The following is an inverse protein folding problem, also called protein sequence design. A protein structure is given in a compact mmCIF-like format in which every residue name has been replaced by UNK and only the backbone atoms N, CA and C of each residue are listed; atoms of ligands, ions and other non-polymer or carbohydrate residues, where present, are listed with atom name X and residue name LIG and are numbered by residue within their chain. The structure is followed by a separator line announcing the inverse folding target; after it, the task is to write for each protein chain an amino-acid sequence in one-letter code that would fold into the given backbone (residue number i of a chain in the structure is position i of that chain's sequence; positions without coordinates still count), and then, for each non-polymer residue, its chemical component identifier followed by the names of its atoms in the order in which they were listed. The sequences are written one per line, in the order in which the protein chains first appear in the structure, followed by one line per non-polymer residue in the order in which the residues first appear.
data_IF_805311671570
#
_entry.id   IF_805311671570
#
_cell.length_a   1.000
_cell.length_b   1.000
_cell.length_c   1.000
_cell.angle_alpha   90.00
_cell.angle_beta   90.00
_cell.angle_gamma   90.00
#
_symmetry.space_group_name_H-M   'P 1'
#
loop_
_entity.id
_entity.type
_entity.pdbx_description
1 polymer ?
#
# COMPACT_ATOMS: atom_id res chain seq x y z
N UNK A 1 -2.14 -8.74 13.53
CA UNK A 1 -1.20 -9.94 13.59
C UNK A 1 -1.11 -10.48 12.35
N UNK A 2 -2.01 -10.86 11.40
CA UNK A 2 -1.76 -11.44 9.94
C UNK A 2 -1.26 -10.23 8.98
N UNK A 3 -2.40 -9.44 8.92
CA UNK A 3 -1.62 -8.43 7.94
C UNK A 3 -0.03 -8.00 8.15
N UNK A 4 0.05 -7.61 9.42
CA UNK A 4 1.24 -7.06 10.03
C UNK A 4 2.35 -8.01 9.57
N UNK A 5 2.45 -9.25 10.07
CA UNK A 5 3.09 -10.72 9.73
C UNK A 5 3.54 -10.84 7.97
N UNK A 6 2.44 -10.84 7.23
CA UNK A 6 2.22 -11.33 5.81
C UNK A 6 2.91 -9.68 5.15
N UNK A 7 2.85 -8.48 5.38
CA UNK A 7 2.46 -7.59 4.73
C UNK A 7 3.13 -6.46 4.91
N UNK A 8 2.84 -5.62 6.20
CA UNK A 8 3.28 -4.46 7.08
C UNK A 8 5.10 -4.94 7.43
N UNK A 9 5.14 -5.49 7.91
CA UNK A 9 6.42 -5.79 8.65
C UNK A 9 7.53 -6.29 7.37
N UNK A 10 7.34 -6.51 6.44
CA UNK A 10 8.16 -7.17 5.33
C UNK A 10 8.29 -5.24 4.06
N UNK A 11 7.13 -5.15 4.45
CA UNK A 11 7.25 -3.67 3.60
C UNK A 11 7.93 -2.70 4.01
N UNK A 12 7.82 -2.08 5.51
CA UNK A 12 8.31 -1.31 6.55
C UNK A 12 10.22 -1.90 5.98
N UNK A 13 10.50 -2.57 6.26
CA UNK A 13 11.85 -3.51 6.46
C UNK A 13 12.32 -3.36 4.76
N UNK A 14 12.21 -3.38 3.89
CA UNK A 14 12.27 -3.23 2.63
C UNK A 14 12.36 -1.80 2.16
N UNK A 15 11.44 -0.81 2.68
CA UNK A 15 11.24 0.72 2.18
C UNK A 15 12.61 1.08 2.98
N UNK A 16 12.64 0.86 3.98
CA UNK A 16 14.05 1.60 5.07
C UNK A 16 15.16 0.66 4.50
N UNK A 17 15.41 -0.28 4.44
CA UNK A 17 16.95 -0.66 3.59
C UNK A 17 17.20 -0.35 2.30
N UNK A 18 15.95 -0.29 1.58
CA UNK A 18 16.08 0.28 0.34
C UNK A 18 16.27 2.36 0.43
N UNK A 19 16.08 2.90 1.77
CA UNK A 19 16.28 3.77 2.07
C UNK A 19 18.03 4.02 2.21
N UNK A 20 17.83 3.26 3.32
CA UNK A 20 19.98 2.99 4.11
C UNK A 20 20.54 3.21 2.97
N UNK A 21 20.19 2.48 1.69
CA UNK A 21 21.59 1.61 0.32
C UNK A 21 21.32 2.82 -0.44
N UNK A 22 20.40 2.68 -0.77
CA UNK A 22 20.44 3.15 -2.37
C UNK A 22 20.58 4.71 -2.01
N UNK A 23 20.88 5.64 -3.40
CA UNK A 23 21.11 6.73 -3.88
C UNK A 23 19.73 7.81 -4.45
N UNK A 24 18.99 6.71 -5.25
CA UNK A 24 17.84 7.06 -5.82
C UNK A 24 16.95 7.58 -4.39
N UNK A 25 15.50 8.40 -4.62
CA UNK A 25 14.48 8.66 -3.58
C UNK A 25 13.75 7.50 -3.33
N UNK A 26 13.25 6.79 -2.07
CA UNK A 26 13.02 5.51 -1.67
C UNK A 26 11.46 6.38 -1.61
N UNK A 27 10.42 6.62 -2.00
CA UNK A 27 8.78 7.03 -0.82
C UNK A 27 8.40 6.00 -1.15
N UNK A 28 7.54 5.94 0.00
CA UNK A 28 5.76 5.08 0.35
C UNK A 28 4.85 5.69 0.78
N UNK A 29 3.95 4.81 0.59
CA UNK A 29 2.36 5.37 0.82
C UNK A 29 1.76 4.25 1.72
N UNK A 30 0.82 4.66 2.81
CA UNK A 30 -0.38 3.64 3.38
C UNK A 30 -1.71 3.99 2.94
N UNK A 31 -2.40 3.02 2.19
CA UNK A 31 -3.73 3.15 2.18
C UNK A 31 -4.81 2.66 3.14
N UNK A 32 -5.42 4.06 3.78
CA UNK A 32 -5.86 3.72 5.11
C UNK A 32 -7.53 4.54 4.90
N UNK A 33 -8.39 4.67 3.44
CA UNK A 33 -9.51 5.48 3.13
C UNK A 33 -10.10 4.26 2.96
N UNK A 34 -11.28 4.32 3.68
CA UNK A 34 -12.73 3.39 3.82
C UNK A 34 -14.16 3.72 3.02
N UNK A 35 -14.11 3.19 1.99
CA UNK A 35 -15.00 2.91 1.00
C UNK A 35 -16.30 2.85 1.60
N UNK A 36 -17.33 2.92 0.29
CA UNK A 36 -18.71 2.79 0.96
C UNK A 36 -18.72 1.50 0.62
N UNK A 37 -20.09 0.79 1.51
CA UNK A 37 -20.31 -0.88 2.09
C UNK A 37 -20.93 -0.81 0.41
N UNK A 38 -21.05 -1.79 -0.62
CA UNK A 38 -21.13 -2.29 -2.01
C UNK A 38 -20.49 -1.80 -2.69
N UNK A 39 -19.29 -1.33 -2.81
CA UNK A 39 -18.35 -0.86 -3.46
C UNK A 39 -18.17 -2.44 -3.84
N UNK A 40 -17.06 -3.03 -3.21
CA UNK A 40 -16.24 -4.23 -3.63
C UNK A 40 -17.56 -5.67 -3.05
N UNK A 41 -17.61 -6.36 -4.18
CA UNK A 41 -18.68 -7.48 -3.61
C UNK A 41 -17.80 -8.23 -2.64
N UNK A 42 -16.46 -8.52 -2.50
CA UNK A 42 -15.67 -9.27 -1.73
C UNK A 42 -16.12 -8.82 -0.46
N UNK A 43 -16.24 -7.22 -0.25
CA UNK A 43 -15.95 -6.53 1.10
C UNK A 43 -17.57 -7.03 1.64
N UNK A 44 -18.81 -6.74 0.67
CA UNK A 44 -20.20 -7.26 0.83
C UNK A 44 -20.06 -8.50 1.56
N UNK A 45 -19.93 -9.74 1.17
CA UNK A 45 -19.93 -10.61 1.39
C UNK A 45 -18.94 -11.44 3.15
N UNK A 46 -17.93 -10.41 3.16
CA UNK A 46 -17.84 -9.81 4.72
C UNK A 46 -18.39 -9.36 5.62
N UNK A 47 -19.38 -8.52 5.01
CA UNK A 47 -20.23 -8.05 5.92
C UNK A 47 -21.31 -8.90 6.81
N UNK A 48 -21.61 -9.87 6.34
CA UNK A 48 -22.40 -10.78 6.40
C UNK A 48 -21.71 -11.73 7.86
N UNK A 49 -20.46 -12.01 8.32
CA UNK A 49 -19.90 -12.12 9.46
C UNK A 49 -19.55 -11.01 10.19
N UNK A 50 -19.95 -9.80 10.38
CA UNK A 50 -19.71 -8.46 10.50
C UNK A 50 -18.06 -7.68 10.93
N UNK A 51 -17.88 -7.95 9.27
CA UNK A 51 -16.97 -7.10 8.93
C UNK A 51 -17.62 -5.09 8.65
N UNK A 52 -16.81 -4.62 9.66
CA UNK A 52 -17.25 -3.07 9.82
C UNK A 52 -16.79 -2.27 8.94
N UNK A 53 -15.74 -2.65 7.69
CA UNK A 53 -15.25 -2.09 7.20
C UNK A 53 -13.48 -1.41 7.30
N UNK A 54 -12.71 -1.10 6.44
CA UNK A 54 -11.21 -0.45 6.65
C UNK A 54 -10.59 -0.60 4.94
N UNK A 55 -9.46 -0.28 4.94
CA UNK A 55 -8.61 -0.16 3.79
C UNK A 55 -8.37 -1.86 4.08
N UNK A 56 -8.58 -2.70 3.13
CA UNK A 56 -8.55 -4.42 2.65
C UNK A 56 -7.46 -4.41 1.91
N UNK A 57 -6.85 -5.93 1.87
CA UNK A 57 -5.82 -6.20 0.97
C UNK A 57 -6.35 -5.69 -0.42
N UNK A 58 -5.76 -4.85 -1.60
CA UNK A 58 -5.93 -4.35 -2.89
C UNK A 58 -7.07 -3.79 -2.91
N UNK A 59 -7.72 -2.64 -1.58
CA UNK A 59 -8.83 -1.88 -2.16
C UNK A 59 -8.29 -0.59 -2.88
N UNK A 60 -6.79 -0.14 -1.95
CA UNK A 60 -6.28 0.79 -3.34
C UNK A 60 -6.23 0.83 -4.83
N UNK A 61 -5.88 -0.96 -5.20
CA UNK A 61 -6.06 -1.01 -6.40
C UNK A 61 -7.80 -0.76 -7.39
N UNK A 62 -8.68 -0.30 -6.39
CA UNK A 62 -10.35 -0.46 -6.96
C UNK A 62 -10.31 0.93 -7.20
N UNK A 63 -9.36 1.86 -6.98
CA UNK A 63 -9.33 3.48 -7.52
C UNK A 63 -8.48 4.03 -8.85
N UNK A 64 -7.80 2.42 -9.52
CA UNK A 64 -6.79 2.72 -10.01
C UNK A 64 -7.59 2.15 -11.44
N UNK A 65 -7.89 0.92 -11.56
CA UNK A 65 -7.93 -0.77 -12.19
C UNK A 65 -9.53 -0.99 -11.98
N UNK A 66 -10.41 -0.84 -13.05
CA UNK A 66 -11.70 -1.65 -12.84
C UNK A 66 -11.19 -3.57 -12.65
N UNK A 67 -11.94 -3.99 -12.47
CA UNK A 67 -12.15 -5.34 -12.07
C UNK A 67 -13.33 -6.02 -11.26
N UNK A 68 -13.61 -7.30 -11.96
CA UNK A 68 -15.00 -8.06 -11.72
C UNK A 68 -15.27 -8.18 -10.60
N UNK A 69 -14.67 -7.49 -9.01
CA UNK A 69 -15.26 -7.57 -7.95
C UNK A 69 -15.86 -6.57 -7.52
N UNK A 70 -15.87 -5.28 -8.58
CA UNK A 70 -16.25 -4.26 -8.32
C UNK A 70 -17.57 -3.50 -8.62
N UNK A 71 -18.57 -2.99 -8.09
CA UNK A 71 -19.27 -2.34 -9.05
C UNK A 71 -19.24 -1.05 -10.01
N UNK A 72 -19.68 -0.80 -10.16
CA UNK A 72 -19.37 0.29 -12.26
C UNK A 72 -18.72 1.72 -10.69
N UNK A 73 -17.38 2.28 -10.87
CA UNK A 73 -17.47 3.40 -10.06
C UNK A 73 -18.21 4.70 -10.19
N UNK A 74 -18.97 4.48 -11.60
CA UNK A 74 -19.82 5.66 -11.68
C UNK A 74 -21.22 5.80 -11.16
N UNK A 75 -21.78 4.20 -10.06
CA UNK A 75 -22.54 4.73 -9.84
C UNK A 75 -22.29 5.34 -7.99
N UNK A 76 -21.08 5.19 -7.61
CA UNK A 76 -20.12 6.34 -6.26
C UNK A 76 -19.80 6.54 -7.03
N UNK A 77 -20.21 8.11 -7.13
CA UNK A 77 -19.66 10.16 -7.66
C UNK A 77 -18.60 10.27 -6.21
N UNK A 78 -18.94 9.58 -4.98
CA UNK A 78 -17.60 10.17 -4.01
C UNK A 78 -16.65 9.19 -4.04
N UNK A 79 -16.50 8.29 -5.07
CA UNK A 79 -15.32 7.30 -5.12
C UNK A 79 -14.49 7.83 -6.51
N UNK A 80 -15.33 8.52 -7.30
CA UNK A 80 -14.56 9.35 -8.37
C UNK A 80 -13.43 10.42 -7.62
N UNK A 81 -13.72 10.61 -6.92
CA UNK A 81 -12.41 11.98 -6.26
C UNK A 81 -12.03 11.16 -5.97
N UNK A 82 -11.76 10.10 -5.27
CA UNK A 82 -10.86 8.91 -4.80
C UNK A 82 -9.78 8.61 -5.98
N UNK A 83 -10.65 8.32 -6.96
CA UNK A 83 -9.81 7.99 -7.94
C UNK A 83 -8.85 8.55 -8.93
N UNK A 84 -9.52 9.77 -8.83
CA UNK A 84 -8.58 10.92 -9.18
C UNK A 84 -7.78 11.10 -8.32
N UNK A 85 -7.36 11.16 -7.45
CA UNK A 85 -6.87 11.41 -6.03
C UNK A 85 -5.18 10.68 -6.36
N UNK A 86 -6.24 8.94 -6.59
CA UNK A 86 -4.78 7.95 -6.75
C UNK A 86 -4.35 8.25 -7.93
N UNK A 87 -4.90 8.60 -8.55
CA UNK A 87 -4.21 8.82 -10.02
C UNK A 87 -3.14 9.55 -10.26
N UNK A 88 -3.51 11.34 -9.74
CA UNK A 88 -2.37 11.80 -9.43
C UNK A 88 -1.71 11.91 -8.35
N UNK A 89 -1.68 10.95 -7.56
CA UNK A 89 -0.64 10.23 -6.95
C UNK A 89 0.03 9.41 -7.68
N UNK A 90 -0.25 8.60 -8.42
CA UNK A 90 0.88 7.67 -9.29
C UNK A 90 1.33 8.59 -10.54
N UNK A 91 0.43 9.26 -11.29
CA UNK A 91 1.00 9.96 -12.33
C UNK A 91 2.03 10.70 -11.89
N UNK A 92 2.00 12.05 -10.71
CA UNK A 92 2.92 12.37 -10.21
C UNK A 92 4.03 12.00 -9.99
N UNK A 93 4.31 10.44 -9.43
CA UNK A 93 5.44 9.48 -9.08
C UNK A 93 6.31 9.17 -10.66
N UNK A 94 5.55 9.07 -11.57
CA UNK A 94 5.82 8.49 -12.85
C UNK A 94 6.24 9.92 -13.64
N UNK A 95 5.90 11.08 -13.74
CA UNK A 95 6.25 12.13 -14.19
C UNK A 95 7.45 12.67 -13.97
N UNK A 96 7.90 12.84 -12.52
CA UNK A 96 9.00 13.71 -11.68
C UNK A 96 9.80 12.58 -11.06
N UNK A 97 10.71 13.23 -11.35
CA UNK A 97 12.11 12.54 -10.48
C UNK A 97 13.27 13.64 -10.30
N UNK A 98 13.61 14.03 -9.37
CA UNK A 98 12.73 13.20 -8.04
C UNK A 98 11.46 13.69 -7.82
N UNK A 99 10.12 13.42 -7.11
CA UNK A 99 9.07 14.00 -6.87
C UNK A 99 8.89 15.15 -6.23
N UNK A 100 8.54 16.22 -6.74
CA UNK A 100 8.77 17.43 -5.62
C UNK A 100 7.51 17.76 -4.57
N UNK A 101 8.25 18.15 -3.83
CA UNK A 101 7.48 18.31 -2.19
C UNK A 101 7.47 17.00 -1.59
N UNK A 102 7.56 16.07 -2.54
CA UNK A 102 7.83 14.46 -1.19
C UNK A 102 7.87 14.39 -0.28
N UNK A 103 8.27 13.92 1.14
CA UNK A 103 8.93 13.21 1.70
C UNK A 103 9.81 11.69 1.54
N UNK A 104 10.61 11.53 1.30
CA UNK A 104 11.62 10.71 1.28
C UNK A 104 11.77 9.38 2.43
N UNK A 105 11.58 8.15 2.57
CA UNK A 105 11.91 7.47 3.37
C UNK A 105 12.85 7.60 3.76
N UNK A 106 14.06 8.12 3.33
CA UNK A 106 15.28 8.46 3.68
C UNK A 106 15.26 9.34 4.73
N UNK A 107 14.68 10.34 4.71
CA UNK A 107 14.87 11.68 5.94
C UNK A 107 14.13 11.41 6.82
N UNK A 108 13.34 10.14 7.09
CA UNK A 108 12.77 9.87 8.47
C UNK A 108 13.45 8.65 9.17
N UNK A 109 14.30 8.21 8.41
CA UNK A 109 15.57 7.22 9.38
C UNK A 109 16.09 7.25 10.75
N UNK A 110 15.94 6.51 11.51
CA UNK A 110 15.65 5.52 11.43
C UNK A 110 13.96 4.83 12.06
N UNK A 111 13.43 5.96 11.23
CA UNK A 111 11.76 5.81 11.32
C UNK A 111 11.52 5.55 10.18
N UNK A 112 10.15 5.06 10.06
CA UNK A 112 8.96 4.58 8.46
C UNK A 112 8.47 5.77 8.61
N UNK A 113 8.80 6.48 7.20
CA UNK A 113 8.09 7.82 6.79
C UNK A 113 7.07 7.35 5.60
N UNK A 114 6.17 7.70 5.36
CA UNK A 114 4.80 7.18 4.35
C UNK A 114 4.36 8.42 4.29
N UNK A 115 3.14 8.33 3.18
CA UNK A 115 2.47 9.66 2.56
C UNK A 115 0.78 8.62 3.07
N UNK A 116 0.48 9.00 4.15
CA UNK A 116 -1.14 8.29 4.66
C UNK A 116 -2.02 8.73 3.87
N UNK A 117 -2.67 8.45 2.77
CA UNK A 117 -3.81 8.66 2.35
C UNK A 117 -5.51 7.88 2.76
N UNK A 118 -5.89 8.59 3.39
CA UNK A 118 -6.90 8.44 4.58
C UNK A 118 -8.11 8.84 3.83
N UNK A 119 -8.01 9.93 2.82
CA UNK A 119 -8.93 10.90 2.41
C UNK A 119 -9.10 10.95 0.28
N UNK A 120 -10.08 11.14 0.57
CA UNK A 120 -10.19 11.81 -1.53
C UNK A 120 -9.78 13.19 -1.26
N UNK A 121 -9.44 14.13 -0.20
CA UNK A 121 -8.87 15.18 -0.14
C UNK A 121 -7.74 15.19 -0.67
N UNK A 122 -6.91 15.62 -1.04
CA UNK A 122 -5.32 15.54 -0.88
C UNK A 122 -4.87 16.70 -0.02
N UNK A 123 -5.43 17.30 0.79
CA UNK A 123 -4.91 18.15 1.63
C UNK A 123 -5.35 17.35 3.21
N UNK A 124 -5.82 16.73 3.59
CA UNK A 124 -5.90 15.78 4.22
C UNK A 124 -4.83 14.91 4.56
N UNK A 125 -4.58 14.01 3.45
CA UNK A 125 -2.95 13.03 3.01
C UNK A 125 -1.82 13.79 3.43
N UNK A 126 -1.38 13.19 4.58
CA UNK A 126 -0.07 13.77 4.77
C UNK A 126 0.74 12.35 4.85
N UNK A 127 1.90 13.35 4.99
CA UNK A 127 3.33 12.88 5.62
C UNK A 127 2.98 12.55 7.04
N UNK A 128 3.67 11.34 7.19
CA UNK A 128 3.74 11.14 8.67
C UNK A 128 5.09 10.25 8.81
N UNK A 129 5.94 10.44 10.28
CA UNK A 129 6.75 8.90 10.61
C UNK A 129 6.43 8.68 11.36
N UNK A 130 6.83 7.67 11.56
CA UNK A 130 6.17 6.49 13.46
C UNK A 130 7.34 5.39 13.59
N UNK A 131 7.26 4.96 14.24
CA UNK A 131 8.15 3.75 14.72
C UNK A 131 7.79 2.56 13.60
N UNK A 132 8.40 1.17 13.20
CA UNK A 132 8.17 0.55 12.17
C UNK A 132 6.70 -0.84 13.67
N UNK A 133 6.19 -1.12 12.64
CA UNK A 133 5.13 -2.21 13.41
C UNK A 133 5.20 -3.44 13.81
N UNK A 134 5.50 -3.67 14.95
CA UNK A 134 6.00 -5.58 14.87
C UNK A 134 7.36 -6.22 14.91
N UNK A 135 8.28 -5.00 14.12
CA UNK A 135 9.64 -5.34 13.44
C UNK A 135 10.77 -5.90 14.26
N UNK A 136 10.25 -5.67 15.59
CA UNK A 136 10.49 -6.05 16.96
C UNK A 136 10.06 -7.16 17.66
N UNK A 137 8.81 -7.08 17.60
CA UNK A 137 7.99 -8.08 18.20
C UNK A 137 8.45 -9.74 16.57
N UNK A 138 8.42 -9.28 15.84
CA UNK A 138 8.79 -10.60 14.72
C UNK A 138 9.82 -10.49 14.66
N UNK A 139 11.12 -9.87 14.71
CA UNK A 139 12.49 -10.71 14.36
C UNK A 139 12.43 -11.64 15.62
N UNK A 140 11.99 -11.09 16.89
CA UNK A 140 12.25 -12.07 18.08
C UNK A 140 11.60 -13.41 17.88
N UNK A 141 10.95 -13.52 17.29
CA UNK A 141 10.70 -14.69 16.67
C UNK A 141 11.21 -16.06 15.78
N UNK A 142 12.44 -15.54 15.67
CA UNK A 142 13.54 -16.31 14.82
C UNK A 142 12.77 -17.39 14.14
N UNK A 143 11.63 -16.83 13.10
CA UNK A 143 10.95 -17.80 12.35
C UNK A 143 12.12 -18.25 10.86
N UNK A 144 11.78 -19.87 10.79
CA UNK A 144 12.32 -19.85 9.43
C UNK A 144 11.69 -19.00 8.41
N UNK A 145 12.85 -18.61 7.54
CA UNK A 145 12.21 -18.49 6.09
C UNK A 145 11.61 -19.02 5.57
N UNK A 146 10.12 -18.73 4.69
CA UNK A 146 9.83 -19.98 3.80
C UNK A 146 10.60 -20.44 3.01
N UNK A 147 11.29 -21.58 2.57
CA UNK A 147 12.21 -22.69 2.10
C UNK A 147 11.67 -22.16 0.69
N UNK A 148 12.51 -21.35 -0.17
CA UNK A 148 12.16 -21.02 -1.73
C UNK A 148 12.26 -22.55 -2.10
N UNK A 149 11.30 -23.07 -2.24
CA UNK A 149 10.88 -24.43 -2.86
C UNK A 149 9.72 -24.24 -3.84
N UNK A 150 10.08 -22.95 -5.04
CA UNK A 150 9.37 -23.28 -6.39
C UNK A 150 9.79 -22.89 -7.16
N UNK A 151 10.25 -23.71 -8.40
CA UNK A 151 10.80 -24.27 -9.60
C UNK A 151 12.13 -22.80 -9.89
N UNK A 152 13.06 -24.15 -9.98
CA UNK A 152 13.55 -24.43 -10.86
C UNK A 152 13.24 -24.86 -11.71
N UNK A 153 12.39 -24.44 -12.75
CA UNK A 153 11.75 -25.11 -14.05
C UNK A 153 11.00 -23.34 -14.66
N UNK A 154 11.82 -22.73 -15.17
CA UNK A 154 11.60 -22.23 -16.64
C UNK A 154 12.54 -20.80 -17.07
N UNK A 155 13.68 -21.58 -17.38
CA UNK A 155 14.65 -20.67 -18.11
C UNK A 155 13.88 -20.44 -19.33
N UNK A 156 13.35 -18.88 -18.90
CA UNK A 156 13.00 -17.91 -19.93
C UNK A 156 13.81 -17.53 -21.18
N UNK A 157 13.97 -18.58 -21.85
CA UNK A 157 14.97 -18.61 -23.41
C UNK A 157 14.51 -17.12 -23.79
N UNK A 158 15.28 -16.01 -23.98
CA UNK A 158 14.99 -14.55 -24.61
C UNK A 158 15.18 -14.70 -25.86
N UNK A 159 14.26 -14.80 -27.08
CA UNK A 159 14.26 -14.46 -28.54
C UNK A 159 14.02 -13.12 -28.75
#
# INVERSE_FOLDING_TARGET
MFGERLFVDGIQKSVMLHAEHQTSPVYSYRFSFVGPRNFSHVESKFDSIGYKGGASHGSDHSYLFDSMFLEPIKDFPELMVMAETMTDVWMKFITEDPVSGWSTAKSGLPKFTFLDIKSSNPSENKWRTEETVGHRFWDSLNLPLPSSKSSQKDQHSEL
#
